data_IF_330927469433
#
_entry.id   IF_330927469433
#
_cell.length_a   1.000
_cell.length_b   1.000
_cell.length_c   1.000
_cell.angle_alpha   90.00
_cell.angle_beta   90.00
_cell.angle_gamma   90.00
#
_symmetry.space_group_name_H-M   'P 1'
#
loop_
_entity.id
_entity.type
_entity.pdbx_description
1 polymer ?
#
# COMPACT_ATOMS: atom_id res chain seq x y z
N UNK A 1 33.92 56.61 -53.13
CA UNK A 1 34.44 56.17 -51.80
C UNK A 1 33.52 56.59 -50.38
N UNK A 2 33.04 57.43 -50.11
CA UNK A 2 31.97 57.64 -49.13
C UNK A 2 30.78 56.94 -48.73
N UNK A 3 29.83 56.79 -50.38
CA UNK A 3 29.13 56.12 -49.96
C UNK A 3 29.14 54.54 -49.59
N UNK A 4 30.21 54.03 -50.08
CA UNK A 4 30.36 52.53 -49.68
C UNK A 4 30.85 52.50 -47.74
N UNK A 5 31.23 53.67 -47.46
CA UNK A 5 31.52 53.52 -46.03
C UNK A 5 30.06 53.79 -45.18
N UNK A 6 29.35 54.95 -45.57
CA UNK A 6 28.10 54.91 -45.33
C UNK A 6 27.20 53.67 -44.91
N UNK A 7 27.17 52.91 -45.82
CA UNK A 7 26.12 51.28 -46.16
C UNK A 7 27.24 50.64 -45.36
N UNK A 8 28.02 50.83 -45.02
CA UNK A 8 28.83 49.46 -43.64
C UNK A 8 28.29 49.92 -42.57
N UNK A 9 28.59 51.31 -42.52
CA UNK A 9 28.38 51.83 -40.62
C UNK A 9 26.76 51.31 -40.51
N UNK A 10 25.85 51.95 -41.74
CA UNK A 10 24.10 51.76 -41.15
C UNK A 10 24.18 49.86 -41.03
N UNK A 11 24.64 48.90 -41.94
CA UNK A 11 24.70 48.00 -42.13
C UNK A 11 25.24 47.62 -40.04
N UNK A 12 26.05 47.76 -40.05
CA UNK A 12 27.08 47.66 -38.32
C UNK A 12 25.96 48.00 -37.65
N UNK A 13 25.23 49.41 -37.60
CA UNK A 13 24.34 49.67 -37.07
C UNK A 13 22.74 48.78 -36.73
N UNK A 14 22.44 48.29 -38.04
CA UNK A 14 21.47 47.17 -38.11
C UNK A 14 21.63 46.31 -36.95
N UNK A 15 23.05 45.29 -37.42
CA UNK A 15 23.34 44.43 -36.77
C UNK A 15 23.46 44.46 -35.05
N UNK A 16 24.14 45.85 -34.68
CA UNK A 16 24.15 46.07 -33.31
C UNK A 16 23.00 46.28 -32.90
N UNK A 17 22.08 46.64 -33.38
CA UNK A 17 20.12 47.03 -32.88
C UNK A 17 19.73 45.48 -32.61
N UNK A 18 20.29 44.94 -33.81
CA UNK A 18 19.71 43.02 -33.82
C UNK A 18 19.93 42.81 -32.96
N UNK A 19 20.99 42.70 -32.66
CA UNK A 19 22.32 41.79 -31.24
C UNK A 19 21.89 42.15 -30.18
N UNK A 20 21.44 43.37 -29.96
CA UNK A 20 20.90 44.00 -28.80
C UNK A 20 19.83 43.28 -28.14
N UNK A 21 18.55 43.53 -28.91
CA UNK A 21 17.12 43.07 -28.94
C UNK A 21 17.13 41.70 -28.61
N UNK A 22 18.14 40.83 -29.48
CA UNK A 22 18.09 39.48 -28.70
C UNK A 22 18.21 39.06 -27.48
N UNK A 23 18.61 39.40 -26.69
CA UNK A 23 18.50 39.47 -25.03
C UNK A 23 17.29 39.88 -24.37
N UNK A 24 17.39 40.83 -24.96
CA UNK A 24 15.66 41.40 -24.24
C UNK A 24 14.56 40.63 -24.80
N UNK A 25 14.62 40.37 -26.22
CA UNK A 25 13.21 39.10 -26.25
C UNK A 25 13.46 38.14 -25.87
N UNK A 26 15.06 37.29 -25.54
CA UNK A 26 14.83 36.40 -24.88
C UNK A 26 14.67 36.53 -23.75
N UNK A 27 14.56 37.54 -23.49
CA UNK A 27 14.04 37.69 -21.72
C UNK A 27 12.78 37.93 -21.47
N UNK A 28 12.23 38.93 -22.27
CA UNK A 28 10.69 38.99 -22.39
C UNK A 28 9.86 37.27 -22.73
N UNK A 29 10.42 36.36 -23.66
CA UNK A 29 9.94 35.02 -23.47
C UNK A 29 9.95 34.17 -22.51
N UNK A 30 11.04 33.96 -21.78
CA UNK A 30 11.17 33.67 -20.46
C UNK A 30 10.49 33.65 -19.57
N UNK A 31 10.03 35.11 -19.79
CA UNK A 31 8.92 35.78 -18.46
C UNK A 31 7.53 35.78 -18.93
N UNK A 32 6.70 35.30 -20.51
CA UNK A 32 5.89 35.17 -20.80
C UNK A 32 5.85 33.46 -20.79
N UNK A 33 6.36 32.74 -21.19
CA UNK A 33 6.52 31.06 -20.80
C UNK A 33 6.67 31.12 -19.46
N UNK A 34 6.80 31.38 -18.12
CA UNK A 34 7.01 31.27 -17.04
C UNK A 34 5.64 31.26 -16.39
N UNK A 35 5.01 32.90 -17.18
CA UNK A 35 3.53 33.15 -16.58
C UNK A 35 2.63 31.88 -17.22
N UNK A 36 2.56 31.70 -18.34
CA UNK A 36 1.40 30.37 -19.04
C UNK A 36 2.32 29.17 -18.16
N UNK A 37 3.08 29.01 -17.96
CA UNK A 37 3.63 27.51 -17.08
C UNK A 37 2.20 27.39 -15.61
N UNK A 38 3.29 28.83 -14.62
CA UNK A 38 2.53 28.89 -13.83
C UNK A 38 1.03 29.06 -13.93
N UNK A 39 0.14 29.88 -14.93
CA UNK A 39 -1.41 29.93 -15.15
C UNK A 39 -1.80 28.24 -15.39
N UNK A 40 -0.85 27.74 -16.01
CA UNK A 40 -1.38 26.20 -16.78
C UNK A 40 -1.22 25.36 -15.17
N UNK A 41 -0.07 25.31 -14.19
CA UNK A 41 -0.09 24.43 -13.23
C UNK A 41 -1.68 24.78 -12.57
N UNK A 42 -2.04 26.41 -12.33
CA UNK A 42 -3.18 26.68 -11.72
C UNK A 42 -4.55 26.36 -11.54
N UNK A 43 -4.61 26.18 -13.33
CA UNK A 43 -5.18 25.33 -13.64
C UNK A 43 -5.41 24.17 -13.48
N UNK A 44 -4.24 22.96 -13.29
CA UNK A 44 -4.83 21.53 -13.19
C UNK A 44 -4.67 21.77 -11.85
N UNK A 45 -3.87 22.49 -10.85
CA UNK A 45 -3.36 22.23 -9.29
C UNK A 45 -5.17 21.97 -8.73
N UNK A 46 -6.26 22.63 -9.24
CA UNK A 46 -7.56 21.94 -8.10
C UNK A 46 -8.08 20.54 -8.58
N UNK A 47 -7.73 19.70 -9.95
CA UNK A 47 -7.84 18.71 -10.32
C UNK A 47 -7.28 17.68 -9.55
N UNK A 48 -5.53 17.76 -9.71
CA UNK A 48 -4.45 17.18 -8.73
C UNK A 48 -5.05 17.22 -6.90
N UNK A 49 -5.06 18.30 -6.27
CA UNK A 49 -5.57 18.54 -5.45
C UNK A 49 -6.91 17.73 -4.93
N UNK A 50 -7.69 17.44 -6.16
CA UNK A 50 -9.40 16.70 -5.95
C UNK A 50 -8.88 14.63 -5.73
N UNK A 51 -7.91 14.90 -7.02
CA UNK A 51 -7.41 13.35 -7.05
C UNK A 51 -6.91 13.10 -5.32
N UNK A 52 -5.85 13.90 -4.82
CA UNK A 52 -5.39 13.36 -3.69
C UNK A 52 -6.06 13.80 -3.05
N UNK A 53 -7.35 13.80 -2.49
CA UNK A 53 -8.04 14.06 -1.34
C UNK A 53 -8.57 12.84 -1.27
N UNK A 54 -9.49 12.84 -2.33
CA UNK A 54 -10.51 11.96 -2.93
C UNK A 54 -9.81 10.23 -3.68
N UNK A 55 -8.93 10.00 -3.59
CA UNK A 55 -8.00 8.62 -3.75
C UNK A 55 -6.69 8.57 -2.89
N UNK A 56 -5.97 9.40 -3.41
CA UNK A 56 -4.85 9.59 -2.56
C UNK A 56 -4.62 9.00 -1.10
N UNK A 57 -5.55 10.51 -0.23
CA UNK A 57 -6.12 9.87 0.87
C UNK A 57 -6.38 8.98 1.54
N UNK A 58 -7.33 8.40 1.14
CA UNK A 58 -8.40 7.27 1.59
C UNK A 58 -7.22 5.83 1.43
N UNK A 59 -6.34 6.11 0.45
CA UNK A 59 -5.56 4.94 -0.13
C UNK A 59 -4.85 4.85 0.89
N UNK A 60 -3.92 6.12 1.42
CA UNK A 60 -2.82 5.91 2.34
C UNK A 60 -3.82 6.07 3.84
N UNK A 61 -4.57 6.17 3.83
CA UNK A 61 -5.42 5.72 5.25
C UNK A 61 -5.38 4.43 5.29
N UNK A 62 -6.29 3.62 4.31
CA UNK A 62 -6.42 2.20 4.22
C UNK A 62 -5.52 1.31 4.43
N UNK A 63 -3.98 1.89 3.63
CA UNK A 63 -3.02 1.47 3.82
C UNK A 63 -2.13 1.34 5.37
N UNK A 64 -2.16 2.55 6.48
CA UNK A 64 -1.85 2.35 7.71
C UNK A 64 -2.46 1.96 8.64
N UNK A 65 -4.32 1.77 8.31
CA UNK A 65 -4.78 0.97 9.09
C UNK A 65 -5.01 -0.21 8.42
N UNK A 66 -3.88 -0.95 7.31
CA UNK A 66 -3.73 -2.43 7.06
C UNK A 66 -2.31 -2.78 8.16
N UNK A 67 -1.75 -1.68 8.84
CA UNK A 67 -0.52 -2.01 9.33
C UNK A 67 -0.50 -1.92 10.77
N UNK A 68 -1.67 -0.97 11.31
CA UNK A 68 -1.94 -0.99 12.76
C UNK A 68 -2.92 -2.10 13.10
N UNK A 69 -2.18 -2.84 14.55
CA UNK A 69 -2.47 -4.04 14.83
C UNK A 69 -3.07 -3.76 16.28
N UNK A 70 -3.39 -2.24 16.25
CA UNK A 70 -4.02 -1.90 17.44
C UNK A 70 -5.46 -2.58 18.26
N UNK A 71 -6.43 -2.61 17.95
CA UNK A 71 -7.41 -3.84 18.13
C UNK A 71 -6.99 -5.07 18.76
N UNK A 72 -5.81 -5.98 18.14
CA UNK A 72 -5.27 -6.59 19.21
C UNK A 72 -4.79 -6.32 20.27
N UNK A 73 -4.03 -5.94 20.55
CA UNK A 73 -3.36 -5.64 21.55
C UNK A 73 -3.91 -5.03 22.72
N UNK A 74 -4.95 -4.41 22.24
CA UNK A 74 -6.10 -3.17 22.78
C UNK A 74 -6.92 -4.33 23.63
N UNK A 75 -7.20 -5.56 22.55
CA UNK A 75 -8.57 -6.25 23.36
C UNK A 75 -7.75 -7.40 24.46
N UNK A 76 -6.45 -7.82 24.13
CA UNK A 76 -5.65 -8.56 24.78
C UNK A 76 -4.94 -8.47 25.93
N UNK A 77 -4.47 -7.08 26.81
CA UNK A 77 -3.63 -6.42 27.38
C UNK A 77 -2.82 -7.86 27.80
N UNK A 78 -3.25 -8.42 28.67
CA UNK A 78 -2.86 -8.96 29.43
C UNK A 78 -1.91 -10.56 29.27
N UNK A 79 -2.41 -10.96 27.88
CA UNK A 79 -2.31 -12.10 27.15
C UNK A 79 -1.03 -11.85 26.42
N UNK A 80 -0.87 -10.50 25.86
CA UNK A 80 0.51 -10.44 25.39
C UNK A 80 1.49 -9.65 25.80
N UNK A 81 1.67 -9.55 26.97
CA UNK A 81 2.50 -9.70 28.05
C UNK A 81 2.93 -11.34 28.00
N UNK A 82 2.52 -11.54 28.49
CA UNK A 82 2.46 -12.94 28.95
C UNK A 82 3.25 -14.21 28.14
N UNK A 83 2.55 -13.96 26.54
CA UNK A 83 2.68 -14.70 25.31
C UNK A 83 3.92 -14.29 24.62
N UNK A 84 4.56 -12.74 24.93
CA UNK A 84 5.88 -12.46 24.51
C UNK A 84 7.06 -13.86 24.73
N UNK A 85 7.13 -13.89 26.18
CA UNK A 85 8.08 -14.66 26.98
C UNK A 85 7.76 -16.29 26.36
N UNK A 86 7.14 -16.54 25.62
CA UNK A 86 6.90 -17.78 25.85
C UNK A 86 7.81 -18.25 23.70
N UNK A 87 8.21 -19.40 23.92
CA UNK A 87 8.70 -20.18 22.81
C UNK A 87 8.55 -20.75 22.01
N UNK A 88 7.04 -20.90 21.05
CA UNK A 88 6.57 -21.19 20.40
C UNK A 88 5.88 -22.15 19.85
N UNK A 89 7.01 -23.37 20.64
CA UNK A 89 7.03 -24.69 20.32
C UNK A 89 6.19 -25.68 21.47
N UNK A 90 6.74 -24.92 22.76
CA UNK A 90 6.34 -25.42 24.24
C UNK A 90 4.92 -25.12 24.61
N UNK A 91 4.42 -25.86 25.44
CA UNK A 91 2.77 -26.09 25.68
C UNK A 91 2.83 -25.07 26.59
N UNK A 92 1.74 -23.95 26.30
CA UNK A 92 1.38 -22.68 26.82
C UNK A 92 1.70 -22.77 28.28
N UNK A 93 2.57 -21.56 29.08
CA UNK A 93 2.17 -21.82 30.43
C UNK A 93 0.70 -21.91 31.21
N UNK A 94 0.23 -22.66 32.52
CA UNK A 94 -1.08 -22.22 32.76
C UNK A 94 -1.26 -21.15 33.18
N UNK A 95 -0.44 -19.65 33.56
CA UNK A 95 -0.33 -18.59 33.60
C UNK A 95 -1.06 -18.28 32.46
N UNK A 96 -0.55 -18.60 31.29
CA UNK A 96 -0.92 -17.61 30.07
C UNK A 96 -2.06 -18.45 29.27
N UNK A 97 -2.47 -19.42 30.14
CA UNK A 97 -3.47 -19.98 29.73
C UNK A 97 -4.93 -19.26 30.57
N UNK A 98 -4.92 -18.97 31.58
CA UNK A 98 -5.45 -18.43 32.08
C UNK A 98 -5.87 -17.55 32.05
N UNK A 99 -5.07 -16.37 31.61
CA UNK A 99 -4.87 -14.89 31.78
C UNK A 99 -5.92 -14.90 30.30
N UNK A 100 -5.61 -15.51 29.16
CA UNK A 100 -6.14 -15.97 27.67
C UNK A 100 -7.70 -16.24 28.12
N UNK A 101 -7.86 -17.30 28.94
CA UNK A 101 -9.41 -17.58 28.91
C UNK A 101 -10.12 -16.55 29.61
N UNK A 102 -9.58 -15.63 30.66
CA UNK A 102 -10.18 -14.56 31.62
C UNK A 102 -10.83 -13.37 30.58
N UNK A 103 -9.86 -13.41 29.57
CA UNK A 103 -9.18 -12.07 28.35
C UNK A 103 -10.75 -12.21 27.29
N UNK A 104 -10.98 -13.57 26.74
CA UNK A 104 -11.57 -14.35 25.77
C UNK A 104 -12.90 -14.05 26.27
N UNK A 105 -13.39 -14.39 27.83
CA UNK A 105 -14.57 -14.29 28.06
C UNK A 105 -14.86 -12.84 28.40
N UNK A 106 -14.39 -12.31 28.88
CA UNK A 106 -14.42 -10.79 29.03
C UNK A 106 -14.75 -10.10 27.73
N UNK A 107 -14.43 -10.55 26.88
CA UNK A 107 -14.42 -10.33 25.36
C UNK A 107 -15.76 -10.53 24.73
N UNK A 108 -16.21 -11.88 25.10
CA UNK A 108 -17.51 -12.53 24.81
C UNK A 108 -18.69 -11.53 25.55
N UNK A 109 -18.74 -11.70 26.61
CA UNK A 109 -19.46 -11.08 27.38
C UNK A 109 -20.19 -9.16 27.01
N UNK A 110 -19.13 -9.25 26.28
CA UNK A 110 -18.81 -7.37 26.56
C UNK A 110 -18.98 -7.66 24.70
N UNK A 111 -19.13 -8.93 24.00
CA UNK A 111 -19.63 -8.61 22.39
C UNK A 111 -18.48 -7.56 21.50
N UNK A 112 -17.94 -7.78 22.08
CA UNK A 112 -16.34 -7.32 21.55
C UNK A 112 -15.42 -8.73 20.70
N UNK A 113 -15.81 -9.88 21.02
CA UNK A 113 -15.08 -11.07 20.91
C UNK A 113 -15.21 -10.99 19.09
N UNK A 114 -16.41 -10.83 18.46
CA UNK A 114 -16.27 -11.27 16.77
C UNK A 114 -15.70 -10.46 16.54
N UNK A 115 -15.12 -8.76 16.70
CA UNK A 115 -14.25 -8.21 16.17
C UNK A 115 -12.69 -9.01 16.08
N UNK A 116 -12.43 -9.07 17.07
CA UNK A 116 -10.97 -9.66 17.25
C UNK A 116 -10.62 -10.90 16.17
N UNK A 117 -12.17 -11.69 16.57
CA UNK A 117 -12.29 -13.48 16.07
C UNK A 117 -12.15 -12.82 14.64
N UNK A 118 -12.31 -12.21 14.25
CA UNK A 118 -12.14 -12.02 12.77
C UNK A 118 -10.97 -11.89 12.04
N UNK A 119 -10.14 -10.30 13.02
CA UNK A 119 -9.06 -10.51 12.66
C UNK A 119 -7.88 -11.58 12.53
N UNK A 120 -8.17 -12.83 13.57
CA UNK A 120 -7.15 -13.75 14.02
C UNK A 120 -7.78 -14.58 12.36
N UNK A 121 -8.89 -14.57 12.16
CA UNK A 121 -9.18 -15.41 10.90
C UNK A 121 -8.67 -15.36 9.74
N UNK A 122 -7.88 -14.03 9.60
CA UNK A 122 -7.34 -13.42 8.08
C UNK A 122 -6.03 -14.07 8.35
N UNK A 123 -5.32 -14.13 9.34
CA UNK A 123 -4.09 -15.28 9.94
C UNK A 123 -4.42 -16.85 9.34
N UNK A 124 -5.28 -17.01 10.35
CA UNK A 124 -5.68 -18.68 10.29
C UNK A 124 -7.06 -19.01 9.77
N UNK A 125 -7.11 -19.88 8.84
CA UNK A 125 -8.45 -20.36 8.42
C UNK A 125 -8.93 -21.62 9.97
N UNK A 126 -10.34 -20.54 10.28
CA UNK A 126 -10.68 -21.63 11.36
C UNK A 126 -10.47 -20.93 12.66
N UNK A 127 -10.25 -19.75 12.56
CA UNK A 127 -9.45 -19.43 14.03
C UNK A 127 -11.28 -18.63 14.66
N UNK A 128 -11.71 -17.75 13.68
CA UNK A 128 -12.43 -17.69 14.40
C UNK A 128 -14.16 -18.37 14.99
N UNK A 129 -14.48 -19.45 14.46
CA UNK A 129 -15.11 -20.59 14.61
C UNK A 129 -14.32 -21.07 15.89
N UNK A 130 -13.30 -21.05 16.50
CA UNK A 130 -12.76 -21.67 17.71
C UNK A 130 -12.23 -20.34 18.61
N UNK A 131 -12.24 -19.37 18.24
CA UNK A 131 -12.43 -18.06 19.54
C UNK A 131 -14.02 -18.06 19.88
N UNK A 132 -15.15 -18.50 19.15
CA UNK A 132 -15.97 -18.37 19.10
C UNK A 132 -16.44 -19.34 20.39
N UNK A 133 -16.18 -20.92 19.56
CA UNK A 133 -16.81 -21.92 20.57
C UNK A 133 -15.71 -21.90 21.88
N UNK A 134 -14.83 -21.51 22.29
CA UNK A 134 -14.10 -21.20 23.48
C UNK A 134 -15.14 -19.90 24.38
N UNK A 135 -14.96 -18.63 23.76
CA UNK A 135 -15.25 -17.86 24.15
C UNK A 135 -17.21 -18.53 25.52
N UNK A 136 -18.10 -19.05 23.94
CA UNK A 136 -19.12 -19.48 24.59
C UNK A 136 -19.12 -20.26 25.65
N UNK A 137 -18.08 -21.53 25.51
CA UNK A 137 -17.47 -22.33 26.29
C UNK A 137 -17.38 -21.85 27.83
N UNK A 138 -16.47 -20.94 27.83
CA UNK A 138 -16.04 -20.35 28.93
C UNK A 138 -16.77 -19.41 29.83
N UNK A 139 -17.58 -18.62 29.26
CA UNK A 139 -18.56 -17.93 29.85
C UNK A 139 -19.69 -18.71 30.20
N UNK A 140 -20.33 -19.56 30.07
CA UNK A 140 -20.61 -21.21 30.58
C UNK A 140 -20.06 -21.71 31.93
N UNK A 141 -18.63 -21.08 31.75
CA UNK A 141 -17.63 -22.07 33.10
C UNK A 141 -17.80 -20.94 34.52
N UNK A 142 -18.42 -19.40 34.04
CA UNK A 142 -18.07 -18.80 35.10
C UNK A 142 -16.78 -18.33 35.78
N UNK A 143 -15.85 -18.14 34.90
CA UNK A 143 -14.46 -17.85 34.96
C UNK A 143 -14.17 -18.66 36.37
N UNK A 144 -14.39 -19.74 36.25
CA UNK A 144 -13.24 -20.88 36.92
C UNK A 144 -11.89 -21.22 36.16
N UNK A 145 -10.95 -21.11 37.00
CA UNK A 145 -9.94 -20.85 36.34
C UNK A 145 -9.52 -22.19 35.27
N UNK A 146 -8.98 -21.93 34.38
CA UNK A 146 -9.01 -22.95 33.08
C UNK A 146 -7.77 -23.39 32.65
N UNK A 147 -7.51 -24.60 33.58
CA UNK A 147 -5.96 -25.54 32.62
C UNK A 147 -6.18 -25.41 31.65
N UNK A 148 -4.65 -26.28 31.27
CA UNK A 148 -4.58 -26.10 29.67
C UNK A 148 -5.55 -27.33 29.15
N UNK A 149 -5.71 -28.58 30.01
CA UNK A 149 -6.25 -29.42 29.56
C UNK A 149 -7.64 -29.08 29.48
N UNK A 150 -8.29 -28.34 30.31
CA UNK A 150 -9.57 -28.14 29.99
C UNK A 150 -9.95 -26.78 28.28
N UNK A 151 -9.16 -26.34 28.69
CA UNK A 151 -8.95 -25.45 27.34
C UNK A 151 -9.15 -26.17 25.97
N UNK A 152 -7.97 -27.51 26.04
CA UNK A 152 -7.89 -28.49 25.41
C UNK A 152 -9.51 -29.77 25.06
N UNK A 153 -9.87 -29.62 25.90
CA UNK A 153 -11.18 -30.51 25.85
C UNK A 153 -11.98 -29.81 25.24
N UNK A 154 -12.07 -28.10 25.17
CA UNK A 154 -13.03 -27.62 24.88
C UNK A 154 -12.99 -27.91 23.36
N UNK A 155 -12.13 -27.97 22.73
CA UNK A 155 -11.66 -27.91 21.37
C UNK A 155 -10.32 -28.29 21.32
N UNK A 156 -9.57 -29.80 20.54
CA UNK A 156 -8.72 -30.46 20.30
C UNK A 156 -7.98 -29.02 19.74
N UNK A 157 -8.20 -28.54 18.89
CA UNK A 157 -7.84 -27.61 18.01
C UNK A 157 -6.01 -26.76 18.74
N UNK A 158 -6.35 -26.24 20.55
CA UNK A 158 -5.75 -25.59 20.86
C UNK A 158 -4.30 -26.68 20.94
N UNK A 159 -4.31 -27.54 20.99
CA UNK A 159 -3.10 -28.69 21.03
C UNK A 159 -2.11 -27.85 19.99
N UNK A 160 -2.70 -27.80 19.18
CA UNK A 160 -1.61 -27.39 17.99
C UNK A 160 -1.15 -26.02 18.31
N UNK A 161 0.38 -26.14 17.91
CA UNK A 161 1.20 -24.89 18.20
C UNK A 161 1.16 -23.90 17.30
N UNK A 162 0.70 -23.90 16.39
CA UNK A 162 -0.11 -22.57 14.94
C UNK A 162 -0.57 -21.82 15.76
N UNK A 163 -2.46 -22.02 16.22
CA UNK A 163 -2.91 -21.72 17.08
C UNK A 163 -2.35 -20.46 17.96
N UNK A 164 -1.41 -20.70 18.48
CA UNK A 164 -0.74 -20.09 19.93
C UNK A 164 0.11 -19.14 18.96
N UNK A 165 0.56 -19.37 17.97
CA UNK A 165 1.74 -18.22 17.26
C UNK A 165 0.90 -17.61 16.75
N UNK A 166 -0.09 -17.98 15.92
CA UNK A 166 -0.98 -16.75 15.23
C UNK A 166 -1.35 -15.87 16.78
N UNK A 167 -1.60 -16.04 17.86
CA UNK A 167 -2.04 -15.25 18.65
C UNK A 167 -0.17 -14.53 19.49
N UNK A 168 0.37 -15.04 19.04
CA UNK A 168 1.70 -14.38 19.36
C UNK A 168 2.32 -13.16 18.07
N UNK A 169 2.58 -14.18 17.21
CA UNK A 169 2.61 -13.12 15.80
C UNK A 169 1.16 -11.34 15.32
N UNK A 170 0.32 -11.75 16.18
CA UNK A 170 -0.68 -10.36 16.11
C UNK A 170 0.10 -9.75 17.31
N UNK A 171 0.72 -10.10 18.07
CA UNK A 171 1.30 -9.35 19.62
C UNK A 171 1.77 -7.87 19.50
N UNK A 172 2.41 -7.96 17.94
CA UNK A 172 3.03 -6.71 17.60
C UNK A 172 2.33 -5.63 17.23
N UNK A 173 2.54 -4.56 17.62
CA UNK A 173 2.08 -3.53 17.21
C UNK A 173 1.84 -2.87 15.58
N UNK A 174 3.22 -3.18 15.50
CA UNK A 174 4.17 -2.50 14.19
C UNK A 174 3.94 -3.66 13.53
N UNK A 175 3.47 -4.62 12.22
CA UNK A 175 3.79 -5.30 11.85
C UNK A 175 4.25 -5.42 10.05
N UNK A 176 5.25 -6.20 9.89
CA UNK A 176 6.01 -6.16 8.51
C UNK A 176 5.47 -7.26 7.92
N UNK A 177 4.27 -7.86 8.97
CA UNK A 177 3.81 -8.99 7.76
C UNK A 177 2.65 -8.74 6.43
N UNK A 178 2.39 -7.65 6.64
CA UNK A 178 1.63 -7.52 5.02
C UNK A 178 2.49 -7.31 4.18
N UNK A 179 3.78 -6.37 4.06
CA UNK A 179 4.93 -6.19 3.14
C UNK A 179 5.53 -7.89 2.82
N UNK A 180 5.40 -8.36 3.80
CA UNK A 180 5.84 -9.92 3.39
C UNK A 180 4.80 -10.80 2.85
N UNK A 181 3.47 -11.06 3.02
CA UNK A 181 2.59 -11.53 2.72
C UNK A 181 2.29 -10.78 1.11
N UNK A 182 2.74 -9.14 0.89
CA UNK A 182 2.18 -8.97 -0.61
C UNK A 182 3.22 -9.40 -1.53
N UNK A 183 4.74 -10.19 -0.74
CA UNK A 183 5.68 -10.40 -1.77
C UNK A 183 5.31 -12.07 -1.72
N UNK A 184 4.50 -12.79 -1.41
CA UNK A 184 3.82 -14.39 -1.14
C UNK A 184 4.53 -14.91 -0.05
N UNK A 185 5.24 -13.95 0.92
CA UNK A 185 5.98 -14.81 1.97
C UNK A 185 4.87 -14.19 3.61
N UNK A 186 5.03 -15.61 4.01
CA UNK A 186 4.81 -15.26 5.69
C UNK A 186 5.57 -15.62 6.60
N UNK A 187 5.71 -14.78 7.80
CA UNK A 187 6.53 -15.36 9.34
C UNK A 187 6.06 -17.12 9.60
N UNK A 188 6.72 -17.78 9.72
CA UNK A 188 6.23 -19.13 10.19
C UNK A 188 6.42 -19.66 11.68
N UNK A 189 6.21 -20.39 12.11
CA UNK A 189 5.82 -20.83 13.85
C UNK A 189 7.39 -20.68 14.61
N UNK A 190 8.09 -20.25 13.90
CA UNK A 190 9.63 -20.49 14.33
C UNK A 190 10.39 -19.04 13.86
N UNK A 191 9.20 -18.16 13.57
CA UNK A 191 10.45 -16.48 12.88
C UNK A 191 10.62 -16.38 11.95
N UNK A 192 10.90 -18.14 10.93
CA UNK A 192 11.41 -17.51 9.72
C UNK A 192 10.77 -17.29 8.58
N UNK A 193 11.05 -16.72 7.67
CA UNK A 193 10.71 -16.63 6.36
C UNK A 193 10.20 -17.41 5.41
N UNK A 194 8.93 -17.68 5.60
CA UNK A 194 8.75 -19.30 4.42
C UNK A 194 7.78 -18.41 3.45
N UNK A 195 7.76 -19.47 2.58
CA UNK A 195 6.94 -18.86 1.53
C UNK A 195 5.31 -19.30 1.54
N UNK A 196 4.18 -18.79 1.71
CA UNK A 196 2.87 -18.83 1.63
C UNK A 196 2.52 -20.13 0.96
N UNK A 197 1.67 -20.78 1.33
CA UNK A 197 1.05 -21.89 0.86
C UNK A 197 0.35 -21.77 -0.68
N UNK A 198 0.63 -23.08 -1.71
CA UNK A 198 0.67 -22.63 -2.90
C UNK A 198 -1.10 -21.88 -3.20
N UNK A 199 -2.05 -22.44 -2.47
CA UNK A 199 -3.37 -21.66 -2.44
C UNK A 199 -3.55 -20.15 -2.32
N UNK A 200 -2.54 -19.64 -1.72
CA UNK A 200 -2.65 -18.16 -1.40
C UNK A 200 -1.52 -17.13 -2.35
N UNK A 201 -0.21 -18.18 -2.69
CA UNK A 201 1.01 -17.75 -3.65
C UNK A 201 0.44 -16.94 -5.52
N UNK A 202 -0.73 -16.55 -4.85
CA UNK A 202 -1.19 -15.52 -5.92
C UNK A 202 -1.29 -14.14 -6.52
N UNK A 203 -0.47 -13.51 -5.59
CA UNK A 203 0.09 -12.19 -5.49
C UNK A 203 1.04 -11.89 -6.59
N UNK A 204 2.02 -12.44 -6.67
CA UNK A 204 3.02 -11.90 -7.34
C UNK A 204 2.92 -12.32 -8.98
N UNK A 205 2.05 -13.76 -9.31
CA UNK A 205 1.79 -14.16 -10.54
C UNK A 205 0.61 -13.10 -11.00
N UNK A 206 -0.29 -13.14 -10.50
CA UNK A 206 -1.42 -11.89 -10.79
C UNK A 206 -0.33 -10.43 -11.11
N UNK A 207 0.88 -9.78 -10.25
CA UNK A 207 1.41 -8.72 -10.16
C UNK A 207 1.94 -8.21 -11.52
N UNK A 208 2.63 -9.45 -11.97
CA UNK A 208 3.50 -10.06 -13.31
C UNK A 208 2.46 -9.59 -14.69
N UNK A 209 1.44 -10.61 -14.26
CA UNK A 209 0.44 -10.37 -15.42
C UNK A 209 -0.08 -9.28 -15.67
N UNK A 210 -0.03 -8.41 -14.68
CA UNK A 210 -1.02 -6.63 -14.69
C UNK A 210 0.21 -5.85 -15.23
N UNK A 211 1.31 -5.96 -14.64
CA UNK A 211 2.40 -5.45 -15.27
C UNK A 211 3.06 -5.15 -16.64
N UNK A 212 3.01 -6.49 -16.85
CA UNK A 212 3.00 -7.17 -18.18
C UNK A 212 2.27 -6.69 -19.40
N UNK A 213 0.99 -6.96 -19.35
CA UNK A 213 -0.45 -6.17 -20.35
C UNK A 213 0.17 -4.99 -20.56
N UNK A 214 0.23 -3.69 -19.06
CA UNK A 214 0.28 -2.61 -19.13
C UNK A 214 1.24 -1.96 -19.85
N UNK A 215 2.55 -3.19 -19.83
CA UNK A 215 3.82 -2.19 -20.50
C UNK A 215 3.40 -2.57 -21.86
N UNK A 216 2.80 -3.75 -22.21
CA UNK A 216 2.62 -4.31 -23.90
C UNK A 216 1.31 -3.06 -24.65
N UNK A 217 0.57 -2.38 -23.56
CA UNK A 217 -0.26 -2.18 -23.62
C UNK A 217 0.27 -0.21 -24.19
N UNK A 218 1.07 0.36 -23.56
CA UNK A 218 1.90 1.53 -23.33
C UNK A 218 2.42 1.45 -24.55
N UNK A 219 3.58 -0.03 -24.94
CA UNK A 219 4.25 0.54 -26.05
C UNK A 219 3.39 0.07 -27.43
N UNK A 220 2.21 -0.86 -27.37
CA UNK A 220 1.48 -0.56 -28.71
C UNK A 220 0.90 1.16 -28.87
N UNK A 221 0.15 1.73 -27.66
CA UNK A 221 0.00 2.85 -27.96
C UNK A 221 1.00 3.96 -28.51
N UNK A 222 2.34 3.48 -27.62
CA UNK A 222 3.25 4.80 -28.05
C UNK A 222 3.49 4.55 -29.47
N UNK A 223 3.45 3.17 -29.61
CA UNK A 223 4.02 2.80 -30.84
C UNK A 223 2.80 3.88 -32.13
N UNK A 224 1.67 3.42 -31.92
CA UNK A 224 0.42 4.10 -33.05
C UNK A 224 0.52 5.25 -32.72
N UNK A 225 0.50 6.59 -31.59
CA UNK A 225 0.75 7.55 -31.09
C UNK A 225 2.10 8.46 -32.45
N UNK A 226 3.28 7.71 -32.11
CA UNK A 226 4.32 8.00 -33.19
C UNK A 226 3.91 7.80 -34.47
N UNK A 227 3.45 6.66 -35.04
CA UNK A 227 2.94 6.59 -36.56
C UNK A 227 1.73 7.74 -37.19
N UNK A 228 1.02 7.68 -36.05
CA UNK A 228 -0.24 8.75 -36.18
C UNK A 228 0.59 10.63 -36.11
N UNK A 229 1.33 10.46 -35.93
CA UNK A 229 1.72 12.25 -35.60
C UNK A 229 2.57 11.80 -36.72
N UNK A 230 3.59 10.76 -37.09
CA UNK A 230 4.40 11.30 -38.31
C UNK A 230 3.33 11.25 -39.65
N UNK A 231 2.32 10.08 -39.23
CA UNK A 231 1.19 10.07 -40.88
C UNK A 231 0.59 12.02 -40.53
N UNK A 232 0.49 12.46 -39.81
CA UNK A 232 -0.08 13.89 -39.79
C UNK A 232 0.16 14.92 -40.07
N UNK A 233 1.48 14.62 -39.73
CA UNK A 233 3.23 15.76 -39.94
C UNK A 233 3.29 15.85 -41.19
N UNK A 234 3.11 14.75 -41.98
CA UNK A 234 3.76 14.60 -43.25
C UNK A 234 2.27 14.83 -44.43
N UNK A 235 1.28 14.64 -44.04
CA UNK A 235 -0.11 15.03 -44.60
C UNK A 235 0.03 16.70 -44.61
N UNK A 236 0.44 17.23 -43.54
CA UNK A 236 0.29 18.87 -43.23
C UNK A 236 1.47 19.11 -44.32
N UNK A 237 2.60 18.78 -44.28
CA UNK A 237 3.76 18.95 -45.15
C UNK A 237 3.90 18.86 -46.50
N UNK A 238 2.84 18.07 -47.17
CA UNK A 238 2.19 17.43 -48.12
C UNK A 238 1.45 18.12 -49.22
N UNK A 239 0.71 19.08 -48.53
CA UNK A 239 -0.21 20.21 -49.01
C UNK A 239 -0.39 20.71 -50.13
N UNK A 240 0.80 20.71 -51.10
CA UNK A 240 0.47 21.82 -52.27
C UNK A 240 -0.25 20.52 -53.57
N UNK A 241 -0.99 20.40 -53.36
CA UNK A 241 -2.02 19.54 -54.66
C UNK A 241 -3.27 19.01 -54.52
N UNK A 242 -3.64 19.47 -53.05
CA UNK A 242 -5.41 19.03 -53.42
C UNK A 242 -6.05 21.12 -53.16
N UNK A 243 -6.22 21.09 -54.74
CA UNK A 243 -6.98 21.85 -54.79
C UNK A 243 -7.89 21.15 -56.21
#
# INVERSE_FOLDING_TARGET
>A
MSRELSSLESVTELEKQISSQAPDLAQQLAKAERRKQIRSLFLTLPLVCFILLSFAFPIVEMLYRSIDNSLVVGSLPDTTVEIAAWDTQSVPSERLVHTFSEEITALYLSKQLPKVANRFNIEISGMRSLLMKTGRKLAKLDGKLVTYEQLVAIDKRWQKPKYWAAIKNLNSAYTSHFYLAALDLKVDENGKITEQSESRQIYLGLFYKTLWMSLVITLVCLALAIRWLTYWLTCLINMPICC
#
